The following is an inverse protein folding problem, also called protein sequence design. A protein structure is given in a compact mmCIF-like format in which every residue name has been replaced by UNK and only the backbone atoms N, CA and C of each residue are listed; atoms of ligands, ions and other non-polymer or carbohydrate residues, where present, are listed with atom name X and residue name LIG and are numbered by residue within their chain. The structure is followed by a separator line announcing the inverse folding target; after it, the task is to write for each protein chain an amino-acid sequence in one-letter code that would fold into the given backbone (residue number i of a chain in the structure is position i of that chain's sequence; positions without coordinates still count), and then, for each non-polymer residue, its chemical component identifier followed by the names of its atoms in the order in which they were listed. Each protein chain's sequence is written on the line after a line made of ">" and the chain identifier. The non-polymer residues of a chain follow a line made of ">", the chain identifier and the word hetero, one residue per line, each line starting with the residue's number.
data_IF_528975598645
#
_entry.id   IF_528975598645
#
_cell.length_a   1.000
_cell.length_b   1.000
_cell.length_c   1.000
_cell.angle_alpha   90.00
_cell.angle_beta   90.00
_cell.angle_gamma   90.00
#
_symmetry.space_group_name_H-M   'P 1'
#
loop_
_entity.id
_entity.type
_entity.pdbx_description
1 polymer ?
#
# COMPACT_ATOMS: atom_id res chain seq x y z
N UNK A 1 -18.67 23.17 32.10
CA UNK A 1 -19.39 21.08 32.01
C UNK A 1 -19.39 20.70 30.68
N UNK A 2 -20.42 21.32 30.18
CA UNK A 2 -21.30 21.52 28.73
C UNK A 2 -19.78 20.71 27.39
N UNK A 3 -18.98 21.97 27.47
CA UNK A 3 -18.12 21.84 26.59
C UNK A 3 -17.12 20.10 26.38
N UNK A 4 -16.38 20.36 27.61
CA UNK A 4 -15.72 18.69 27.62
C UNK A 4 -16.62 17.88 27.63
N UNK A 5 -17.97 17.76 27.59
CA UNK A 5 -18.73 16.42 27.69
C UNK A 5 -19.23 16.73 25.72
N UNK A 6 -18.75 17.74 25.02
CA UNK A 6 -19.06 17.60 23.23
C UNK A 6 -17.91 17.31 22.78
N UNK A 7 -16.83 17.69 23.64
CA UNK A 7 -15.38 17.16 22.90
C UNK A 7 -15.40 15.84 23.13
N UNK A 8 -15.71 15.24 24.18
CA UNK A 8 -15.09 13.83 24.66
C UNK A 8 -16.14 12.99 23.43
N UNK A 9 -17.41 13.53 23.34
CA UNK A 9 -18.63 12.94 22.52
C UNK A 9 -18.12 12.94 21.05
N UNK A 10 -17.57 13.99 20.65
CA UNK A 10 -17.02 14.00 19.37
C UNK A 10 -15.88 13.23 19.15
N UNK A 11 -14.88 12.71 20.00
CA UNK A 11 -13.59 12.15 19.69
C UNK A 11 -14.04 10.53 19.82
N UNK A 12 -15.06 10.50 21.19
CA UNK A 12 -15.59 9.10 20.84
C UNK A 12 -15.97 8.43 19.46
N UNK A 13 -17.32 9.11 18.84
CA UNK A 13 -18.06 9.57 17.69
C UNK A 13 -16.73 8.93 16.36
N UNK A 14 -15.42 9.53 16.46
CA UNK A 14 -14.93 9.38 15.53
C UNK A 14 -14.01 8.13 15.52
N UNK A 15 -13.55 7.97 16.95
CA UNK A 15 -12.89 6.59 17.37
C UNK A 15 -13.57 5.29 16.59
N UNK A 16 -15.26 5.41 16.97
CA UNK A 16 -15.96 4.67 17.14
C UNK A 16 -16.31 4.02 14.94
N UNK A 17 -17.05 5.57 14.25
CA UNK A 17 -16.82 5.35 12.92
C UNK A 17 -15.80 5.19 11.81
N UNK A 18 -14.44 5.45 12.99
CA UNK A 18 -12.93 4.92 11.75
C UNK A 18 -12.62 3.48 12.59
N UNK A 19 -12.91 3.20 13.46
CA UNK A 19 -13.09 1.37 14.40
C UNK A 19 -13.94 0.50 13.26
N UNK A 20 -15.14 0.56 12.68
CA UNK A 20 -16.47 0.13 11.67
C UNK A 20 -16.02 0.74 10.60
N UNK A 21 -15.24 1.65 9.69
CA UNK A 21 -14.79 1.47 8.41
C UNK A 21 -14.19 -0.05 8.03
N UNK A 22 -14.41 0.28 6.32
CA UNK A 22 -14.15 -1.32 5.88
C UNK A 22 -12.95 -0.99 4.94
N UNK A 23 -12.86 0.39 4.14
CA UNK A 23 -11.52 0.75 3.92
C UNK A 23 -11.31 1.90 3.94
N UNK A 24 -9.47 2.23 3.28
CA UNK A 24 -9.24 3.64 3.49
C UNK A 24 -10.17 4.77 2.91
N UNK A 25 -11.02 4.81 1.81
CA UNK A 25 -12.18 5.64 1.67
C UNK A 25 -13.02 6.18 2.60
N UNK A 26 -13.63 4.96 3.07
CA UNK A 26 -14.71 5.27 4.11
C UNK A 26 -13.78 5.81 5.24
N UNK A 27 -13.01 5.57 5.92
CA UNK A 27 -11.81 6.29 7.11
C UNK A 27 -12.07 7.68 6.48
N UNK A 28 -11.12 7.79 5.25
CA UNK A 28 -11.39 9.46 4.65
C UNK A 28 -12.78 10.53 4.88
N UNK A 29 -13.34 9.59 3.88
CA UNK A 29 -15.17 10.02 3.81
C UNK A 29 -15.54 10.68 5.59
N UNK A 30 -15.23 9.70 6.68
CA UNK A 30 -15.63 9.87 7.68
C UNK A 30 -14.93 11.20 8.48
N UNK A 31 -13.75 11.20 8.32
CA UNK A 31 -12.65 11.82 8.65
C UNK A 31 -12.91 13.49 8.26
N UNK A 32 -13.26 13.39 7.12
CA UNK A 32 -13.66 14.51 6.10
C UNK A 32 -14.77 15.46 6.74
N UNK A 33 -15.97 14.63 6.52
CA UNK A 33 -17.05 15.23 7.13
C UNK A 33 -17.68 15.62 8.38
N UNK A 34 -16.65 14.81 9.54
CA UNK A 34 -16.94 14.69 11.19
C UNK A 34 -16.57 16.44 10.58
N UNK A 35 -14.57 16.45 10.69
CA UNK A 35 -13.98 18.08 10.51
C UNK A 35 -15.25 18.98 9.80
N UNK A 36 -15.70 18.53 9.07
CA UNK A 36 -16.36 19.70 8.38
C UNK A 36 -17.31 20.19 9.02
N UNK A 37 -18.34 19.29 9.71
CA UNK A 37 -19.12 19.47 10.29
C UNK A 37 -19.07 20.06 11.98
N UNK A 38 -17.76 19.78 12.44
CA UNK A 38 -17.71 20.29 14.19
C UNK A 38 -16.39 21.75 13.82
N UNK A 39 -16.13 22.04 12.75
CA UNK A 39 -15.52 23.05 12.61
C UNK A 39 -16.24 24.09 11.70
N UNK A 40 -16.87 23.77 11.02
CA UNK A 40 -17.71 24.60 9.61
C UNK A 40 -16.93 24.70 9.02
N UNK A 41 -15.89 23.80 8.37
CA UNK A 41 -15.12 23.89 7.73
C UNK A 41 -15.11 22.90 6.05
N UNK A 42 -14.45 23.61 4.80
CA UNK A 42 -14.20 23.12 3.77
C UNK A 42 -12.86 21.63 4.10
N UNK A 43 -12.66 20.56 3.97
CA UNK A 43 -11.30 19.89 4.26
C UNK A 43 -11.01 19.57 2.81
N UNK A 44 -9.80 19.10 2.60
CA UNK A 44 -9.05 18.99 1.57
C UNK A 44 -8.05 17.58 2.37
N UNK A 45 -7.79 15.99 2.19
CA UNK A 45 -6.89 15.56 2.46
C UNK A 45 -6.15 14.87 1.03
N UNK A 46 -4.87 15.23 1.52
CA UNK A 46 -4.05 14.88 0.29
C UNK A 46 -3.19 13.38 0.95
N UNK A 47 -2.86 12.45 0.11
CA UNK A 47 -2.00 11.34 0.51
C UNK A 47 -0.85 11.39 -0.13
N UNK A 48 0.32 10.94 0.45
CA UNK A 48 1.61 10.30 -0.37
C UNK A 48 1.61 9.73 -1.63
N UNK A 49 2.36 9.70 -2.83
CA UNK A 49 2.93 8.57 -3.37
C UNK A 49 4.26 8.26 -3.59
N UNK A 50 4.54 7.12 -3.37
CA UNK A 50 5.89 7.12 -2.43
C UNK A 50 6.81 8.24 -1.84
N UNK A 51 7.43 8.79 -2.01
CA UNK A 51 8.16 10.25 -1.08
C UNK A 51 7.76 11.27 -1.44
N UNK A 52 6.52 11.61 -2.19
CA UNK A 52 6.16 13.00 -2.56
C UNK A 52 4.22 12.65 -2.13
N UNK A 53 4.29 14.02 -2.08
CA UNK A 53 2.36 14.22 -1.98
C UNK A 53 1.82 13.85 -3.18
N UNK A 54 0.46 13.37 -2.94
CA UNK A 54 0.38 13.70 -4.56
C UNK A 54 -0.59 14.35 -4.62
N UNK A 55 -0.41 15.24 -6.30
CA UNK A 55 -1.25 16.46 -6.45
C UNK A 55 -2.73 16.39 -6.18
N UNK A 56 -3.15 15.19 -6.67
CA UNK A 56 -4.94 15.24 -6.46
C UNK A 56 -5.30 15.02 -5.18
N UNK A 57 -6.08 16.06 -4.96
CA UNK A 57 -6.80 15.46 -3.53
C UNK A 57 -7.69 14.56 -3.40
N UNK A 58 -7.46 14.07 -2.60
CA UNK A 58 -8.34 12.41 -2.31
C UNK A 58 -9.91 12.79 -3.15
N UNK A 59 -10.50 11.76 -3.34
CA UNK A 59 -12.11 12.22 -3.40
C UNK A 59 -12.89 12.62 -2.67
N UNK A 60 -12.49 12.21 -1.30
CA UNK A 60 -13.74 12.76 -0.24
C UNK A 60 -13.50 14.49 0.10
N UNK A 61 -12.51 14.56 -0.55
CA UNK A 61 -12.35 16.38 -0.05
C UNK A 61 -13.05 16.99 -1.14
N UNK A 62 -13.65 18.55 0.02
CA UNK A 62 -14.91 19.12 -0.35
C UNK A 62 -14.46 20.33 -1.25
N UNK A 63 -13.31 20.83 -1.30
CA UNK A 63 -12.70 21.81 -1.98
C UNK A 63 -11.26 21.32 -2.83
N UNK A 64 -10.94 22.46 -3.90
CA UNK A 64 -9.80 21.73 -4.56
C UNK A 64 -8.75 22.75 -4.04
N UNK A 65 -7.84 22.25 -4.89
CA UNK A 65 -6.63 22.82 -3.86
C UNK A 65 -5.84 23.62 -5.50
N UNK A 66 -5.49 24.93 -5.42
CA UNK A 66 -4.97 25.16 -6.31
C UNK A 66 -3.46 25.16 -6.34
N UNK A 67 -2.45 25.73 -6.73
CA UNK A 67 -0.83 25.35 -7.06
C UNK A 67 -0.02 26.09 -5.91
N UNK A 68 -0.29 27.51 -5.32
CA UNK A 68 -0.14 27.86 -4.27
C UNK A 68 -0.40 27.22 -2.66
N UNK A 69 -1.61 26.59 -2.58
CA UNK A 69 -2.53 25.59 -1.68
C UNK A 69 -1.37 24.22 -1.65
N UNK A 70 -1.38 23.49 -3.11
CA UNK A 70 -0.49 22.35 -2.85
C UNK A 70 0.63 22.82 -2.60
N UNK A 71 1.75 23.85 -2.87
CA UNK A 71 3.09 23.66 -2.55
C UNK A 71 2.91 23.94 -1.23
N UNK A 72 2.37 24.46 -0.48
CA UNK A 72 2.11 25.11 1.25
C UNK A 72 1.84 23.30 1.66
N UNK A 73 0.75 22.99 1.03
CA UNK A 73 0.60 21.15 1.56
C UNK A 73 1.95 20.21 1.51
N UNK A 74 2.82 20.86 0.12
CA UNK A 74 3.93 19.86 0.29
C UNK A 74 4.83 20.25 1.13
N UNK A 75 5.03 21.11 1.38
CA UNK A 75 5.41 21.89 2.27
C UNK A 75 5.62 21.42 4.08
N UNK A 76 4.57 21.87 4.60
CA UNK A 76 3.73 21.05 5.65
C UNK A 76 4.10 19.17 5.66
N UNK A 77 3.95 18.61 4.49
CA UNK A 77 4.44 17.19 4.47
C UNK A 77 5.70 16.70 4.83
N UNK A 78 6.35 17.60 3.82
CA UNK A 78 8.46 17.40 4.03
C UNK A 78 8.54 17.94 5.17
N UNK A 79 8.37 18.56 6.11
CA UNK A 79 8.50 19.25 7.15
C UNK A 79 7.88 19.03 8.27
N UNK A 80 6.67 18.43 8.79
CA UNK A 80 5.79 17.93 9.53
C UNK A 80 5.56 18.90 10.45
N UNK A 81 5.27 20.03 9.77
CA UNK A 81 4.65 21.04 10.64
C UNK A 81 3.72 22.08 9.91
N UNK A 82 2.62 22.49 10.92
CA UNK A 82 1.76 23.52 10.05
C UNK A 82 1.71 24.14 9.66
N UNK A 83 1.22 24.52 8.13
CA UNK A 83 1.40 26.13 7.15
C UNK A 83 0.06 26.53 7.08
N UNK A 84 0.66 27.00 5.90
CA UNK A 84 -0.97 28.04 5.34
C UNK A 84 -1.84 28.99 6.65
N UNK A 85 -3.04 29.59 6.30
CA UNK A 85 -3.53 30.53 6.77
C UNK A 85 -3.56 30.59 8.46
N UNK A 86 -3.78 31.56 8.98
CA UNK A 86 -3.98 31.51 9.82
C UNK A 86 -2.69 30.68 10.63
N UNK A 87 -1.72 30.61 10.03
CA UNK A 87 -0.66 30.40 10.66
C UNK A 87 1.08 31.24 10.46
N UNK A 88 1.56 31.09 11.39
CA UNK A 88 3.34 31.86 11.12
C UNK A 88 3.90 31.46 9.89
N UNK A 89 3.72 30.86 9.27
CA UNK A 89 4.45 29.80 8.24
C UNK A 89 3.66 29.60 6.88
N UNK A 90 4.03 30.37 5.81
CA UNK A 90 2.79 30.68 4.47
C UNK A 90 1.38 30.79 4.76
N UNK A 91 1.29 31.93 5.63
CA UNK A 91 0.06 32.62 5.11
C UNK A 91 -0.68 32.41 3.95
N UNK A 92 -0.31 32.97 3.13
CA UNK A 92 -1.22 33.18 1.89
C UNK A 92 -1.51 32.54 1.01
N UNK A 93 -1.57 31.08 1.62
CA UNK A 93 -2.45 30.00 1.16
C UNK A 93 -3.86 30.33 1.74
N UNK A 94 -4.85 29.70 1.04
CA UNK A 94 -6.45 29.50 0.74
C UNK A 94 -6.85 29.10 2.31
N UNK A 95 -5.83 27.81 2.91
CA UNK A 95 -6.07 27.23 3.81
C UNK A 95 -5.25 26.83 4.88
N UNK A 96 -5.51 26.53 5.66
CA UNK A 96 -4.62 25.75 6.97
C UNK A 96 -4.13 24.16 6.31
N UNK A 97 -2.85 24.47 6.38
CA UNK A 97 -2.85 22.54 6.16
C UNK A 97 -1.65 21.58 7.50
N UNK A 98 -2.41 21.19 7.56
CA UNK A 98 -1.90 19.97 9.04
C UNK A 98 -1.37 18.37 8.20
N UNK A 99 -0.08 18.61 8.72
CA UNK A 99 0.56 16.84 8.62
C UNK A 99 -0.37 16.23 9.52
N UNK A 100 -0.70 14.96 8.92
CA UNK A 100 -0.72 13.51 9.12
C UNK A 100 0.39 13.09 9.99
N UNK A 101 1.02 13.03 11.56
CA UNK A 101 2.01 12.69 11.66
C UNK A 101 1.70 11.30 12.64
N UNK A 102 2.67 10.52 12.47
CA UNK A 102 3.02 9.17 13.21
C UNK A 102 4.35 9.54 13.78
N UNK A 103 4.55 8.75 14.41
CA UNK A 103 5.91 8.24 15.37
C UNK A 103 7.08 7.81 13.99
N UNK A 104 6.72 7.27 13.69
CA UNK A 104 7.62 6.60 12.22
C UNK A 104 7.74 7.57 10.87
N UNK A 105 6.15 8.37 10.39
CA UNK A 105 6.53 9.22 8.96
C UNK A 105 5.25 10.32 9.45
N UNK A 106 5.04 10.93 7.81
CA UNK A 106 3.85 11.86 7.51
C UNK A 106 3.48 10.74 7.02
N UNK A 107 2.02 10.50 6.98
CA UNK A 107 1.19 9.44 6.50
C UNK A 107 0.23 10.05 5.40
N UNK A 108 0.54 11.86 5.54
CA UNK A 108 -0.32 12.85 4.45
C UNK A 108 -0.67 13.99 5.08
N UNK A 109 -1.41 14.47 4.35
CA UNK A 109 -1.82 16.06 4.92
C UNK A 109 -3.27 16.64 4.71
N UNK A 110 -3.65 17.05 5.79
CA UNK A 110 -5.16 17.56 5.21
C UNK A 110 -5.37 19.35 5.39
N UNK A 111 -5.91 19.55 4.86
CA UNK A 111 -6.02 21.29 4.91
C UNK A 111 -7.74 21.37 5.15
N UNK A 112 -7.67 22.59 5.47
CA UNK A 112 -8.97 23.17 6.34
C UNK A 112 -9.19 24.55 5.91
N UNK A 113 -10.27 24.57 5.33
CA UNK A 113 -10.73 26.10 4.76
C UNK A 113 -12.26 26.54 5.94
N UNK A 114 -12.10 27.24 6.83
CA UNK A 114 -13.26 27.47 7.06
C UNK A 114 -13.97 28.22 6.78
N UNK A 115 -15.46 28.36 7.13
CA UNK A 115 -16.15 29.11 6.07
C UNK A 115 -16.51 30.79 6.62
N UNK A 116 -16.20 30.73 7.71
CA UNK A 116 -16.31 32.11 8.40
C UNK A 116 -14.77 33.22 8.32
N UNK A 117 -13.25 32.27 7.59
CA UNK A 117 -12.13 32.92 7.44
C UNK A 117 -11.76 33.78 8.66
N UNK A 118 -11.96 32.76 9.59
CA UNK A 118 -11.58 32.97 11.71
C UNK A 118 -10.30 31.83 11.89
N UNK A 119 -9.44 32.70 12.45
CA UNK A 119 -8.55 31.42 13.55
C UNK A 119 -9.19 30.99 13.96
N UNK A 120 -8.78 29.70 14.24
CA UNK A 120 -9.31 28.47 15.34
C UNK A 120 -9.74 29.09 16.75
N UNK A 121 -10.39 28.94 17.44
CA UNK A 121 -9.95 29.40 18.85
C UNK A 121 -9.16 28.03 19.44
N UNK A 122 -8.23 28.42 20.92
CA UNK A 122 -7.27 27.28 21.63
C UNK A 122 -7.88 26.04 21.52
N UNK A 123 -8.92 25.90 21.73
CA UNK A 123 -9.76 24.85 22.14
C UNK A 123 -10.33 24.21 20.66
N UNK A 124 -10.56 24.57 19.93
CA UNK A 124 -10.68 24.20 18.50
C UNK A 124 -9.67 23.01 17.74
N UNK A 125 -8.80 24.26 18.26
CA UNK A 125 -6.99 23.98 17.83
C UNK A 125 -6.73 22.27 18.20
N UNK A 126 -6.85 22.61 19.65
CA UNK A 126 -6.47 21.34 20.52
C UNK A 126 -6.93 20.08 20.35
N UNK A 127 -8.35 20.25 19.83
CA UNK A 127 -9.22 19.23 19.15
C UNK A 127 -9.34 18.70 18.16
N UNK A 128 -8.68 19.72 16.79
CA UNK A 128 -8.08 19.39 15.86
C UNK A 128 -7.27 18.39 16.11
N UNK A 129 -6.08 19.23 16.68
CA UNK A 129 -5.00 18.34 16.74
C UNK A 129 -5.44 16.76 17.10
N UNK A 130 -6.37 16.57 18.09
CA UNK A 130 -6.86 15.15 18.31
C UNK A 130 -6.93 14.49 16.91
N UNK A 131 -8.02 14.93 16.56
CA UNK A 131 -8.48 14.26 14.98
C UNK A 131 -7.77 14.35 14.20
N UNK A 132 -6.46 14.86 13.84
CA UNK A 132 -5.43 14.65 12.71
C UNK A 132 -4.74 13.63 13.27
N UNK A 133 -4.29 13.17 14.84
CA UNK A 133 -3.64 11.99 15.33
C UNK A 133 -4.10 11.27 15.53
N UNK A 134 -5.56 10.89 15.32
CA UNK A 134 -6.40 9.99 15.06
C UNK A 134 -6.32 9.11 13.71
N UNK A 135 -6.34 10.11 13.15
CA UNK A 135 -6.98 9.83 11.26
C UNK A 135 -5.47 9.97 11.15
N UNK A 136 -4.69 9.86 11.29
CA UNK A 136 -3.09 9.78 10.79
C UNK A 136 -3.20 8.28 11.40
N UNK A 137 -3.05 7.85 12.48
CA UNK A 137 -2.75 6.21 13.28
C UNK A 137 -3.62 4.94 12.42
N UNK A 138 -4.99 5.97 11.92
CA UNK A 138 -5.97 4.90 11.52
C UNK A 138 -5.20 4.74 9.77
N UNK A 139 -4.90 5.84 8.92
CA UNK A 139 -4.26 5.12 7.73
C UNK A 139 -2.79 4.95 8.00
N UNK A 140 -1.98 4.83 8.95
CA UNK A 140 -0.69 4.26 9.22
C UNK A 140 -0.94 3.18 8.94
N UNK A 141 -1.92 2.48 10.21
CA UNK A 141 -2.32 1.25 10.27
C UNK A 141 -3.20 0.39 8.82
N UNK A 142 -3.84 1.02 8.45
CA UNK A 142 -4.46 0.35 6.79
C UNK A 142 -2.82 0.46 5.78
N UNK A 143 -2.23 1.27 6.18
CA UNK A 143 -0.93 0.99 4.89
C UNK A 143 0.14 0.29 5.72
N UNK A 144 0.21 -0.19 7.16
CA UNK A 144 0.67 -1.05 7.04
C UNK A 144 0.07 -2.75 6.62
N UNK A 145 -1.26 -2.80 7.05
CA UNK A 145 -2.24 -3.70 6.78
C UNK A 145 -2.03 -4.60 5.01
N UNK A 146 -2.12 -3.28 4.39
CA UNK A 146 -1.65 -3.48 3.17
C UNK A 146 -0.99 -3.75 2.30
N UNK A 147 0.80 -3.63 3.29
CA UNK A 147 1.79 -3.88 2.71
C UNK A 147 1.73 -5.43 3.08
N UNK A 148 1.68 -5.79 4.43
CA UNK A 148 1.40 -7.04 5.19
C UNK A 148 0.86 -7.69 4.47
N UNK A 149 -0.21 -7.87 3.58
CA UNK A 149 -0.75 -8.55 2.52
C UNK A 149 0.02 -8.77 1.20
N UNK A 150 0.75 -7.63 -0.01
CA UNK A 150 1.12 -7.39 -0.37
C UNK A 150 2.30 -8.75 -0.25
N UNK A 151 3.35 -8.25 0.75
CA UNK A 151 4.36 -9.31 1.30
C UNK A 151 4.29 -10.79 1.13
N UNK A 152 2.84 -11.39 2.04
CA UNK A 152 2.24 -12.57 1.94
C UNK A 152 2.11 -13.06 0.65
N UNK A 153 1.37 -12.09 -0.20
CA UNK A 153 1.29 -12.78 -2.15
C UNK A 153 1.93 -13.23 -2.73
N UNK A 154 3.23 -12.37 -1.95
CA UNK A 154 4.55 -12.18 -2.75
C UNK A 154 5.38 -13.73 -2.73
N UNK A 155 5.47 -13.83 -0.93
CA UNK A 155 6.27 -14.67 -0.83
C UNK A 155 5.59 -16.06 -1.12
N UNK A 156 3.90 -16.10 -1.52
CA UNK A 156 3.25 -17.47 -1.85
C UNK A 156 3.56 -17.44 -3.04
N UNK A 157 3.83 -16.73 -3.77
CA UNK A 157 4.05 -16.70 -5.50
C UNK A 157 5.24 -17.20 -5.53
N UNK A 158 5.97 -16.51 -5.12
CA UNK A 158 8.11 -17.50 -5.12
C UNK A 158 7.88 -18.76 -4.52
N UNK A 159 6.99 -19.05 -3.00
CA UNK A 159 6.81 -20.34 -3.24
C UNK A 159 6.61 -21.65 -4.25
N UNK A 160 5.30 -20.93 -4.74
CA UNK A 160 5.09 -21.64 -6.11
C UNK A 160 5.59 -21.70 -6.41
N UNK A 161 5.98 -20.63 -7.51
CA UNK A 161 7.40 -20.49 -8.43
C UNK A 161 8.64 -21.97 -7.95
N UNK A 162 9.02 -21.67 -6.73
CA UNK A 162 9.80 -22.24 -6.54
C UNK A 162 9.92 -24.47 -6.50
N UNK A 163 8.18 -24.28 -6.13
CA UNK A 163 8.27 -25.72 -5.85
C UNK A 163 7.78 -26.23 -7.45
N UNK A 164 7.23 -25.49 -8.65
CA UNK A 164 7.15 -25.79 -9.87
C UNK A 164 8.04 -25.59 -10.71
N UNK A 165 9.31 -25.22 -10.23
CA UNK A 165 10.76 -25.08 -10.94
C UNK A 165 11.70 -26.83 -10.02
N UNK A 166 11.17 -26.43 -9.25
CA UNK A 166 11.64 -28.11 -8.38
C UNK A 166 11.02 -29.22 -8.94
N UNK A 167 10.01 -29.41 -9.31
CA UNK A 167 8.54 -30.75 -10.17
C UNK A 167 9.69 -30.34 -11.71
N UNK A 168 9.44 -29.70 -12.27
CA UNK A 168 9.78 -29.89 -13.63
C UNK A 168 11.70 -30.15 -13.83
N UNK A 169 12.08 -29.87 -12.88
CA UNK A 169 13.97 -29.58 -12.75
C UNK A 169 13.58 -31.51 -12.57
N UNK A 170 12.98 -32.06 -11.25
CA UNK A 170 12.97 -33.76 -11.19
C UNK A 170 12.25 -34.27 -12.39
N UNK A 171 11.56 -34.00 -13.36
CA UNK A 171 10.85 -34.32 -14.29
C UNK A 171 11.26 -33.90 -15.71
N UNK A 172 12.66 -33.04 -15.84
CA UNK A 172 13.47 -33.17 -16.87
C UNK A 172 14.40 -34.70 -16.94
N UNK A 173 15.47 -34.78 -14.86
CA UNK A 173 16.33 -35.26 -14.43
C UNK A 173 16.36 -36.51 -14.94
N UNK A 174 15.02 -37.40 -14.79
CA UNK A 174 14.88 -38.81 -15.36
C UNK A 174 15.06 -39.07 -16.68
N UNK A 175 14.58 -38.64 -17.24
CA UNK A 175 14.24 -38.79 -19.28
C UNK A 175 15.50 -38.43 -19.41
N UNK A 176 16.36 -37.17 -19.17
CA UNK A 176 17.87 -37.41 -19.20
C UNK A 176 18.75 -38.54 -19.00
N UNK A 177 18.65 -38.82 -17.33
CA UNK A 177 19.26 -39.91 -17.26
C UNK A 177 18.91 -41.02 -18.02
N UNK A 178 18.25 -41.21 -18.25
CA UNK A 178 18.04 -42.57 -19.29
C UNK A 178 18.51 -42.45 -20.98
N UNK A 179 18.26 -41.07 -21.45
CA UNK A 179 19.20 -40.95 -22.65
C UNK A 179 20.84 -41.31 -22.38
N UNK A 180 21.31 -40.25 -21.39
CA UNK A 180 22.16 -40.31 -20.86
C UNK A 180 23.20 -41.77 -20.72
N UNK A 181 22.31 -42.50 -19.94
CA UNK A 181 23.02 -43.80 -19.75
C UNK A 181 22.40 -45.07 -20.43
N UNK A 182 21.86 -44.77 -21.46
CA UNK A 182 21.21 -45.85 -22.70
C UNK A 182 22.15 -45.45 -24.01
N UNK A 183 23.00 -44.11 -23.74
CA UNK A 183 23.95 -43.60 -24.85
C UNK A 183 24.78 -44.43 -24.77
N UNK A 184 25.67 -43.96 -23.46
CA UNK A 184 26.57 -44.41 -23.02
C UNK A 184 26.83 -46.13 -23.17
N UNK A 185 25.89 -47.14 -22.76
CA UNK A 185 26.03 -48.22 -23.12
C UNK A 185 26.10 -48.51 -24.70
N UNK A 186 25.43 -47.93 -25.25
CA UNK A 186 25.64 -47.97 -27.10
C UNK A 186 27.06 -48.04 -27.06
N UNK A 187 27.77 -46.72 -26.45
CA UNK A 187 28.72 -46.76 -27.06
C UNK A 187 29.73 -47.23 -26.36
N UNK A 188 29.63 -47.99 -25.34
CA UNK A 188 30.73 -49.08 -24.90
C UNK A 188 30.49 -50.72 -25.23
N UNK A 189 29.21 -50.52 -26.05
CA UNK A 189 29.29 -52.29 -26.57
C UNK A 189 28.97 -52.26 -28.31
N UNK A 190 30.05 -51.62 -28.60
CA UNK A 190 30.09 -51.40 -29.92
C UNK A 190 29.85 -52.25 -30.79
N UNK A 191 30.24 -53.68 -30.40
CA UNK A 191 29.79 -55.07 -31.23
C UNK A 191 28.99 -55.76 -30.16
N UNK A 192 27.82 -55.17 -29.68
CA UNK A 192 26.92 -55.99 -28.43
C UNK A 192 25.71 -56.57 -29.79
N UNK A 193 25.42 -57.74 -28.84
CA UNK A 193 23.65 -58.34 -29.83
C UNK A 193 23.03 -57.29 -30.13
N UNK A 194 22.55 -57.53 -31.75
CA UNK A 194 21.59 -56.55 -31.92
C UNK A 194 20.21 -56.53 -31.90
N UNK A 195 19.92 -56.96 -30.96
CA UNK A 195 18.61 -56.94 -29.87
C UNK A 195 18.63 -56.14 -28.91
N UNK A 196 19.53 -56.38 -28.24
CA UNK A 196 20.13 -55.20 -26.59
C UNK A 196 20.41 -53.82 -27.49
N UNK A 197 20.82 -53.32 -28.49
CA UNK A 197 20.82 -52.58 -29.60
C UNK A 197 19.59 -51.33 -29.49
N UNK A 198 18.87 -52.17 -30.21
CA UNK A 198 17.50 -51.90 -30.86
C UNK A 198 16.86 -51.39 -28.78
N UNK A 199 16.90 -52.01 -28.16
CA UNK A 199 16.16 -52.01 -26.84
C UNK A 199 16.91 -50.52 -26.66
N UNK A 200 18.10 -50.43 -26.28
CA UNK A 200 18.39 -48.99 -26.35
C UNK A 200 18.03 -47.48 -27.01
N UNK A 201 17.86 -47.90 -28.06
CA UNK A 201 17.73 -46.58 -28.79
C UNK A 201 15.96 -46.70 -28.78
N UNK A 202 14.97 -47.74 -28.72
CA UNK A 202 13.28 -47.43 -27.99
C UNK A 202 13.89 -46.94 -26.64
N UNK A 203 14.39 -46.94 -25.71
CA UNK A 203 14.64 -46.17 -24.34
C UNK A 203 15.03 -45.20 -24.74
N UNK A 204 16.11 -44.53 -25.27
CA UNK A 204 16.37 -42.67 -26.10
C UNK A 204 15.34 -42.31 -26.45
N UNK A 205 14.42 -43.02 -27.77
CA UNK A 205 13.25 -42.63 -28.08
C UNK A 205 11.98 -42.11 -27.26
N UNK A 206 11.58 -42.95 -26.52
CA UNK A 206 11.11 -43.02 -24.88
C UNK A 206 11.23 -42.04 -24.11
N UNK A 207 12.72 -41.76 -24.17
CA UNK A 207 12.80 -40.74 -23.00
C UNK A 207 12.66 -39.30 -23.60
N UNK A 208 13.09 -39.00 -24.71
CA UNK A 208 13.21 -37.80 -25.88
C UNK A 208 11.30 -37.63 -26.38
N UNK A 209 10.78 -38.67 -26.31
CA UNK A 209 9.14 -37.96 -26.70
C UNK A 209 8.59 -37.89 -24.96
N UNK A 210 9.03 -38.38 -24.24
CA UNK A 210 8.77 -37.54 -22.44
C UNK A 210 9.47 -36.21 -22.68
N UNK A 211 10.61 -35.63 -22.71
CA UNK A 211 10.61 -34.60 -22.87
C UNK A 211 10.13 -34.36 -23.59
N UNK A 212 9.61 -33.84 -24.48
CA UNK A 212 9.02 -33.25 -26.00
C UNK A 212 7.70 -32.78 -24.88
N UNK A 213 7.30 -33.60 -24.08
CA UNK A 213 5.98 -33.44 -23.93
C UNK A 213 5.73 -32.60 -22.65
N UNK A 214 6.83 -32.09 -22.10
CA UNK A 214 7.25 -31.60 -20.90
C UNK A 214 7.14 -29.79 -21.47
N UNK A 215 7.58 -29.72 -22.25
CA UNK A 215 8.06 -28.50 -22.94
C UNK A 215 6.74 -28.08 -23.79
#
# INVERSE_FOLDING_TARGET
>A
ASHNAERTAALYALAHDTATAVNMDDVLATAADRIGRVFDAEVAILLPRGEHLERQAHRTSTFALDEKDFAVASWAFENGKRAGRHTATLAQASAQFLPLQTPGRTVGVIGIRTRQDAPLSFDQEQLLETFVNQIALVIERELLDEAAEQSLMLRESERLYTALLNSISHELRTPIATITGSAGLLEAQANGDGETRRELVRSIQSAADRLNRLV
#
